data_IF_106568733480
#
_entry.id   IF_106568733480
#
_cell.length_a   1.000
_cell.length_b   1.000
_cell.length_c   1.000
_cell.angle_alpha   90.00
_cell.angle_beta   90.00
_cell.angle_gamma   90.00
#
_symmetry.space_group_name_H-M   'P 1'
#
loop_
_entity.id
_entity.type
_entity.pdbx_description
1 polymer ?
#
# COMPACT_ATOMS: atom_id res chain seq x y z
N UNK A 1 -18.46 16.90 8.90
CA UNK A 1 -17.30 17.42 8.39
C UNK A 1 -17.88 18.85 7.78
N UNK A 2 -17.24 20.25 9.02
CA UNK A 2 -18.02 21.24 8.81
C UNK A 2 -16.45 21.50 8.53
N UNK A 3 -16.51 22.66 7.88
CA UNK A 3 -15.07 23.61 7.26
C UNK A 3 -15.43 24.65 6.83
N UNK A 4 -14.78 25.58 7.63
CA UNK A 4 -14.55 26.98 7.11
C UNK A 4 -13.95 27.51 5.90
N UNK A 5 -15.14 28.13 5.44
CA UNK A 5 -14.85 28.99 4.16
C UNK A 5 -14.33 30.40 4.32
N UNK A 6 -13.12 30.09 3.38
CA UNK A 6 -12.65 31.84 2.88
C UNK A 6 -12.23 31.86 1.58
N UNK A 7 -13.19 32.89 0.67
CA UNK A 7 -13.06 33.13 -0.46
C UNK A 7 -12.02 34.02 -0.72
N UNK A 8 -11.17 34.14 -2.08
CA UNK A 8 -10.09 34.43 -1.87
C UNK A 8 -10.28 34.79 -3.37
N UNK A 9 -11.20 35.82 -4.11
CA UNK A 9 -10.71 36.23 -5.73
C UNK A 9 -11.97 35.11 -6.13
N UNK A 10 -11.07 34.26 -6.83
CA UNK A 10 -11.69 33.21 -7.84
C UNK A 10 -11.30 31.59 -7.31
N UNK A 11 -10.76 31.88 -5.83
CA UNK A 11 -10.92 30.48 -5.41
C UNK A 11 -11.44 30.65 -4.01
N UNK A 12 -11.76 29.69 -3.80
CA UNK A 12 -12.84 29.22 -2.38
C UNK A 12 -11.96 28.05 -1.57
N UNK A 13 -10.74 28.60 -0.83
CA UNK A 13 -10.88 27.59 0.80
C UNK A 13 -11.80 26.74 1.42
N UNK A 14 -11.24 25.89 1.52
CA UNK A 14 -12.14 24.67 2.29
C UNK A 14 -11.09 24.89 3.70
N UNK A 15 -11.17 24.99 4.58
CA UNK A 15 -10.10 24.45 6.19
C UNK A 15 -10.95 23.50 6.57
N UNK A 16 -10.41 22.62 6.97
CA UNK A 16 -11.31 21.78 8.60
C UNK A 16 -11.08 22.29 9.30
N UNK A 17 -12.03 22.43 10.07
CA UNK A 17 -12.23 22.99 11.52
C UNK A 17 -11.33 22.14 12.45
N UNK A 18 -10.54 22.81 13.35
CA UNK A 18 -8.95 21.99 14.03
C UNK A 18 -9.22 21.24 14.87
N UNK A 19 -10.96 21.13 16.02
CA UNK A 19 -11.37 19.92 16.21
C UNK A 19 -11.39 18.90 15.59
N UNK A 20 -12.36 18.78 14.33
CA UNK A 20 -12.71 18.10 13.29
C UNK A 20 -11.26 17.41 12.69
N UNK A 21 -10.51 18.14 12.38
CA UNK A 21 -9.14 17.51 11.95
C UNK A 21 -8.42 16.86 13.34
N UNK A 22 -8.50 17.63 14.97
CA UNK A 22 -8.09 16.20 15.53
C UNK A 22 -8.54 15.26 15.83
N UNK A 23 -10.08 15.56 15.84
CA UNK A 23 -11.33 14.19 16.04
C UNK A 23 -10.43 12.90 14.94
N UNK A 24 -10.30 13.66 13.71
CA UNK A 24 -9.96 12.51 12.26
C UNK A 24 -8.25 12.04 12.72
N UNK A 25 -7.68 13.13 13.17
CA UNK A 25 -6.36 12.36 13.50
C UNK A 25 -6.08 11.28 14.83
N UNK A 26 -6.93 11.26 16.28
CA UNK A 26 -7.46 10.49 16.32
C UNK A 26 -8.06 8.90 16.32
N UNK A 27 -9.00 9.06 15.43
CA UNK A 27 -9.84 8.25 14.93
C UNK A 27 -8.88 7.01 13.78
N UNK A 28 -7.93 8.08 13.28
CA UNK A 28 -7.00 7.36 12.28
C UNK A 28 -5.72 6.59 12.95
N UNK A 29 -5.20 7.21 14.36
CA UNK A 29 -4.07 6.65 15.09
C UNK A 29 -4.93 5.21 15.89
N UNK A 30 -6.45 5.19 16.29
CA UNK A 30 -7.12 4.06 16.76
C UNK A 30 -7.18 3.24 15.50
N UNK A 31 -8.05 3.20 14.81
CA UNK A 31 -8.07 2.64 13.48
C UNK A 31 -6.15 1.78 13.32
N UNK A 32 -5.72 2.55 12.96
CA UNK A 32 -4.07 2.11 12.56
C UNK A 32 -3.55 1.17 14.07
N UNK A 33 -3.43 1.40 15.12
CA UNK A 33 -4.00 0.86 16.12
C UNK A 33 -4.43 -1.12 16.40
N UNK A 34 -5.94 -0.65 16.17
CA UNK A 34 -6.74 -2.01 15.58
C UNK A 34 -6.11 -2.86 14.65
N UNK A 35 -5.28 -2.16 13.42
CA UNK A 35 -5.49 -3.16 12.04
C UNK A 35 -3.49 -3.58 12.58
N UNK A 36 -3.01 -2.84 13.45
CA UNK A 36 -1.64 -3.04 13.97
C UNK A 36 -1.23 -4.56 14.50
N UNK A 37 -2.66 -4.46 15.82
CA UNK A 37 -2.47 -5.43 17.06
C UNK A 37 -3.28 -6.88 16.30
N UNK A 38 -4.48 -6.67 15.25
CA UNK A 38 -5.09 -7.90 14.23
C UNK A 38 -3.45 -8.30 13.46
N UNK A 39 -2.64 -7.56 12.95
CA UNK A 39 -1.68 -8.23 12.07
C UNK A 39 -0.84 -8.88 12.98
N UNK A 40 -0.31 -8.41 14.18
CA UNK A 40 0.71 -8.67 15.27
C UNK A 40 -0.09 -10.35 15.97
N UNK A 41 -1.32 -10.04 15.96
CA UNK A 41 -2.04 -11.68 16.33
C UNK A 41 -1.60 -12.66 15.42
N UNK A 42 -1.83 -12.35 14.07
CA UNK A 42 -1.08 -13.36 13.22
C UNK A 42 0.20 -14.03 13.23
N UNK A 43 0.66 -12.95 14.29
CA UNK A 43 2.22 -13.92 14.24
C UNK A 43 2.36 -14.90 15.16
N UNK A 44 1.36 -15.01 15.94
CA UNK A 44 1.55 -16.10 16.60
C UNK A 44 2.17 -15.62 18.05
N UNK A 45 2.14 -14.03 18.68
CA UNK A 45 2.89 -13.57 19.48
C UNK A 45 1.39 -13.66 21.00
N UNK A 46 1.82 -14.18 22.11
CA UNK A 46 0.92 -14.64 23.26
C UNK A 46 0.82 -12.74 24.15
N UNK A 47 1.52 -11.91 23.80
CA UNK A 47 1.65 -10.90 24.66
C UNK A 47 2.44 -9.56 23.92
N UNK A 48 2.00 -9.11 23.05
CA UNK A 48 2.09 -7.66 22.51
C UNK A 48 1.80 -6.71 23.01
N UNK A 49 2.69 -5.40 23.41
CA UNK A 49 2.78 -4.25 23.89
C UNK A 49 2.62 -3.17 22.54
N UNK A 50 1.47 -2.52 22.38
CA UNK A 50 1.35 -1.68 21.79
C UNK A 50 0.90 -0.36 22.47
N UNK A 51 1.75 0.83 22.41
CA UNK A 51 1.34 2.30 22.99
C UNK A 51 1.44 3.15 21.96
N UNK A 52 0.24 4.21 22.07
CA UNK A 52 1.03 5.35 21.24
C UNK A 52 1.83 6.54 22.08
N UNK A 53 2.70 6.47 21.42
CA UNK A 53 3.79 7.66 21.99
C UNK A 53 3.43 8.90 21.30
N UNK A 54 2.75 9.97 21.61
CA UNK A 54 2.89 11.30 21.43
C UNK A 54 1.56 11.53 20.19
N UNK A 55 2.15 12.16 19.42
CA UNK A 55 0.74 12.38 18.23
C UNK A 55 0.62 11.30 17.37
N UNK A 56 2.06 10.80 16.66
CA UNK A 56 1.95 10.32 15.61
C UNK A 56 3.06 9.02 15.46
N UNK A 57 3.21 8.35 16.39
CA UNK A 57 3.93 7.74 16.75
C UNK A 57 3.11 6.27 17.79
N UNK A 58 3.94 5.34 17.34
CA UNK A 58 3.28 3.71 17.99
C UNK A 58 4.33 3.21 18.23
N UNK A 59 4.80 2.68 19.66
CA UNK A 59 5.54 1.66 19.98
C UNK A 59 5.16 0.54 20.43
N UNK A 60 5.73 -0.36 19.68
CA UNK A 60 5.19 -1.87 19.38
C UNK A 60 6.65 -2.65 20.46
N UNK A 61 6.03 -3.16 21.17
CA UNK A 61 7.16 -4.16 21.80
C UNK A 61 6.62 -5.61 21.78
N UNK A 62 7.57 -6.77 21.08
CA UNK A 62 7.08 -7.41 20.71
C UNK A 62 7.99 -8.97 21.55
N UNK A 63 7.89 -9.67 22.72
CA UNK A 63 8.68 -10.03 23.78
C UNK A 63 8.42 -11.57 22.77
N UNK A 64 9.79 -12.07 22.94
CA UNK A 64 10.12 -13.37 22.33
C UNK A 64 9.60 -13.45 20.96
N UNK A 65 9.99 -12.57 20.19
CA UNK A 65 10.02 -12.44 18.67
C UNK A 65 11.32 -13.34 18.11
N UNK A 66 11.97 -14.16 17.68
CA UNK A 66 12.57 -14.61 16.93
C UNK A 66 13.12 -14.02 15.61
N UNK A 67 11.82 -13.98 14.79
CA UNK A 67 12.20 -13.42 13.38
C UNK A 67 12.26 -11.92 13.37
N UNK A 68 12.66 -10.98 13.20
CA UNK A 68 12.18 -9.72 13.59
C UNK A 68 11.90 -8.90 11.95
N UNK A 69 12.78 -9.31 11.29
CA UNK A 69 12.27 -8.80 9.66
C UNK A 69 11.27 -8.99 9.04
N UNK A 70 11.07 -10.71 9.34
CA UNK A 70 9.74 -11.29 9.04
C UNK A 70 8.06 -10.21 9.50
N UNK A 71 8.62 -9.92 10.72
CA UNK A 71 7.61 -9.12 12.13
C UNK A 71 7.51 -7.63 10.97
N UNK A 72 8.63 -7.27 10.99
CA UNK A 72 9.01 -5.74 10.33
C UNK A 72 8.03 -6.08 8.85
N UNK A 73 8.24 -6.70 8.29
CA UNK A 73 7.38 -7.11 6.79
C UNK A 73 6.14 -7.03 6.78
N UNK A 74 5.50 -7.60 8.04
CA UNK A 74 4.33 -8.36 8.14
C UNK A 74 3.53 -7.00 8.88
N UNK A 75 3.89 -6.41 9.48
CA UNK A 75 3.47 -4.79 10.22
C UNK A 75 3.83 -4.05 9.76
N UNK A 76 4.79 -3.37 9.06
CA UNK A 76 5.02 -2.38 8.15
C UNK A 76 3.84 -2.14 6.75
N UNK A 77 3.46 -1.00 6.35
CA UNK A 77 2.78 -0.58 5.47
C UNK A 77 2.08 -1.35 4.32
N UNK A 78 0.80 -1.24 4.51
CA UNK A 78 0.22 -1.90 3.34
C UNK A 78 0.17 -1.96 2.16
N UNK A 79 0.70 -3.44 1.67
CA UNK A 79 1.15 -3.93 0.20
C UNK A 79 -0.34 -3.75 -0.24
N UNK A 80 -0.50 -2.60 -1.11
CA UNK A 80 -0.84 -2.16 -2.25
C UNK A 80 -1.34 -2.72 -3.35
N UNK A 81 -1.93 -3.81 -3.97
CA UNK A 81 -1.65 -4.18 -4.65
C UNK A 81 -2.78 -3.67 -6.15
N UNK A 82 -2.24 -3.39 -7.30
CA UNK A 82 -3.14 -1.96 -8.39
C UNK A 82 -3.05 -3.01 -9.57
N UNK A 83 -4.03 -2.85 -10.20
CA UNK A 83 -4.06 -3.78 -12.07
C UNK A 83 -4.42 -2.06 -12.74
N UNK A 84 -3.11 -1.90 -13.41
CA UNK A 84 -3.71 -0.92 -14.39
C UNK A 84 -3.23 -1.34 -15.87
N UNK A 85 -3.35 -0.91 -16.77
CA UNK A 85 -3.33 -0.96 -17.98
C UNK A 85 -2.11 0.07 -18.46
N UNK A 86 -1.36 -0.83 -19.27
CA UNK A 86 -0.19 -0.38 -19.99
C UNK A 86 -0.55 -0.16 -21.31
N UNK A 87 -0.14 1.06 -21.65
CA UNK A 87 -0.51 1.79 -22.94
C UNK A 87 1.05 1.48 -23.67
N UNK A 88 0.82 0.71 -24.41
CA UNK A 88 2.58 -0.11 -24.94
C UNK A 88 2.37 0.77 -26.24
N UNK A 89 1.87 2.12 -26.63
CA UNK A 89 2.17 2.96 -27.80
C UNK A 89 2.72 4.54 -27.43
N UNK A 90 2.77 4.63 -26.21
CA UNK A 90 3.55 5.74 -25.40
C UNK A 90 4.91 5.25 -25.02
N UNK A 91 6.00 6.54 -25.19
CA UNK A 91 7.31 6.40 -24.26
C UNK A 91 6.85 7.43 -23.41
N UNK A 92 8.01 7.13 -22.19
CA UNK A 92 7.87 8.29 -21.13
C UNK A 92 7.94 9.78 -21.94
N UNK A 93 8.72 10.25 -23.14
CA UNK A 93 8.32 11.50 -23.31
C UNK A 93 7.61 11.76 -24.13
N UNK A 94 6.14 10.91 -24.52
CA UNK A 94 4.95 11.33 -25.16
C UNK A 94 3.53 11.22 -24.60
N UNK A 95 3.56 10.72 -23.28
CA UNK A 95 2.75 10.14 -22.26
C UNK A 95 1.62 11.41 -22.33
N UNK A 96 0.36 10.97 -21.85
CA UNK A 96 -0.63 12.04 -21.49
C UNK A 96 -0.80 12.18 -19.97
N UNK A 97 0.10 13.20 -19.75
CA UNK A 97 0.39 13.31 -18.09
C UNK A 97 -0.57 14.26 -17.31
N UNK A 98 -2.02 13.96 -17.68
CA UNK A 98 -3.34 13.96 -17.32
C UNK A 98 -3.72 12.57 -16.74
N UNK A 99 -3.85 11.77 -18.01
CA UNK A 99 -4.80 10.33 -18.05
C UNK A 99 -3.83 9.43 -17.46
N UNK A 100 -2.01 9.37 -17.50
CA UNK A 100 -1.24 8.00 -17.83
C UNK A 100 -0.26 8.50 -16.89
N UNK A 101 0.35 7.85 -15.87
CA UNK A 101 1.73 7.44 -15.52
C UNK A 101 2.79 6.88 -15.95
N UNK A 102 4.27 7.33 -15.74
CA UNK A 102 5.31 6.82 -15.86
C UNK A 102 5.88 5.70 -14.88
N UNK A 103 6.12 4.39 -14.87
CA UNK A 103 6.85 3.71 -13.78
C UNK A 103 7.85 2.93 -13.86
N UNK A 104 9.00 2.93 -13.52
CA UNK A 104 10.78 2.25 -14.07
C UNK A 104 10.45 0.84 -12.85
N UNK A 105 10.46 -0.21 -14.22
CA UNK A 105 10.80 -1.51 -13.54
C UNK A 105 12.26 -1.31 -12.94
N UNK A 106 12.89 -1.32 -12.21
CA UNK A 106 13.88 -1.71 -11.64
C UNK A 106 14.32 -2.77 -11.10
N UNK A 107 15.52 -3.53 -11.77
CA UNK A 107 15.90 -4.69 -11.49
C UNK A 107 17.50 -4.44 -10.81
N UNK A 108 17.64 -4.86 -9.53
CA UNK A 108 18.79 -4.52 -8.80
C UNK A 108 19.27 -5.94 -8.50
N UNK A 109 20.94 -5.77 -8.93
CA UNK A 109 21.84 -7.08 -8.01
C UNK A 109 21.60 -6.95 -6.69
N UNK A 110 20.84 -7.76 -6.07
CA UNK A 110 20.51 -7.62 -4.43
C UNK A 110 22.04 -8.00 -3.67
N UNK A 111 23.46 -8.85 -4.16
CA UNK A 111 24.52 -8.94 -3.66
C UNK A 111 25.47 -7.46 -3.47
N UNK A 112 25.75 -6.81 -5.22
CA UNK A 112 26.12 -5.84 -5.46
C UNK A 112 25.46 -4.52 -5.35
N UNK A 113 24.24 -4.67 -4.84
CA UNK A 113 23.15 -3.34 -4.84
C UNK A 113 23.27 -2.40 -5.93
N UNK A 114 23.65 -3.01 -7.19
CA UNK A 114 23.90 -1.92 -8.80
C UNK A 114 22.11 -2.79 -9.22
N UNK A 115 21.71 -1.26 -9.83
CA UNK A 115 20.81 -1.57 -10.96
C UNK A 115 21.29 -2.23 -12.35
N UNK A 116 20.51 -3.37 -12.42
CA UNK A 116 21.20 -4.26 -14.33
C UNK A 116 20.13 -3.48 -15.09
N UNK A 117 18.87 -3.46 -14.47
CA UNK A 117 18.22 -3.04 -15.90
C UNK A 117 16.86 -1.96 -15.47
N UNK A 118 16.98 -0.60 -15.94
CA UNK A 118 15.41 -0.31 -15.51
C UNK A 118 14.77 -0.12 -16.81
N UNK A 119 13.38 -0.22 -17.00
CA UNK A 119 12.96 -0.11 -18.07
C UNK A 119 11.07 0.74 -17.89
N UNK A 120 11.00 1.53 -18.39
CA UNK A 120 9.66 2.23 -18.05
C UNK A 120 8.57 1.69 -18.38
N UNK A 121 7.70 2.01 -17.97
CA UNK A 121 6.24 1.26 -18.38
C UNK A 121 5.42 2.54 -18.19
N UNK A 122 4.34 3.04 -19.42
CA UNK A 122 3.24 4.16 -19.43
C UNK A 122 1.98 3.33 -18.76
N UNK A 123 1.49 3.76 -18.03
CA UNK A 123 0.38 3.01 -17.13
C UNK A 123 -0.72 4.16 -17.60
N UNK A 124 -2.05 3.80 -17.77
CA UNK A 124 -3.02 4.48 -17.21
C UNK A 124 -3.30 4.41 -15.88
N UNK A 125 -3.63 6.43 -15.24
CA UNK A 125 -4.08 6.33 -14.06
C UNK A 125 -5.21 5.38 -13.31
N UNK A 126 -6.23 5.16 -14.94
CA UNK A 126 -7.40 4.34 -13.88
C UNK A 126 -7.31 3.15 -13.90
N UNK A 127 -7.97 3.08 -12.01
CA UNK A 127 -7.06 1.44 -11.94
C UNK A 127 -8.30 0.68 -11.80
N UNK A 128 -8.04 -0.44 -12.63
CA UNK A 128 -9.58 -1.32 -13.00
C UNK A 128 -9.77 -2.10 -11.78
N UNK A 129 -8.44 -2.58 -11.17
CA UNK A 129 -8.72 -3.68 -9.62
C UNK A 129 -7.50 -3.40 -9.15
N UNK A 130 -8.17 -3.41 -7.69
CA UNK A 130 -7.46 -3.46 -6.34
C UNK A 130 -6.77 -4.79 -5.95
N UNK A 131 -6.04 -4.92 -4.84
CA UNK A 131 -5.83 -6.01 -4.23
C UNK A 131 -7.62 -6.96 -3.68
N UNK A 132 -8.23 -5.92 -3.30
CA UNK A 132 -10.02 -6.41 -2.83
C UNK A 132 -10.40 -7.66 -3.29
N UNK A 133 -10.19 -7.48 -4.55
CA UNK A 133 -10.79 -8.49 -5.18
C UNK A 133 -10.30 -10.05 -5.37
N UNK A 134 -9.18 -9.71 -4.67
CA UNK A 134 -8.14 -10.98 -4.47
C UNK A 134 -9.07 -11.84 -3.45
N UNK A 135 -9.44 -13.06 -3.83
CA UNK A 135 -9.91 -14.39 -2.75
C UNK A 135 -8.61 -14.61 -1.81
N UNK A 136 -7.41 -15.34 -2.82
CA UNK A 136 -6.38 -16.04 -2.48
C UNK A 136 -5.07 -15.72 -3.10
N UNK A 137 -4.13 -16.02 -2.66
CA UNK A 137 -2.49 -15.69 -3.17
C UNK A 137 -2.09 -17.17 -2.65
N UNK A 138 -1.10 -17.48 -3.37
CA UNK A 138 -0.27 -18.94 -3.26
C UNK A 138 0.98 -18.46 -4.02
N UNK A 139 1.98 -19.29 -3.13
CA UNK A 139 2.92 -19.75 -4.13
C UNK A 139 3.07 -20.56 -4.47
N UNK A 140 3.81 -20.65 -5.80
CA UNK A 140 3.47 -22.08 -6.40
C UNK A 140 5.29 -22.17 -7.21
N UNK A 141 5.53 -23.32 -7.45
CA UNK A 141 6.47 -23.71 -8.45
C UNK A 141 6.31 -24.69 -9.31
N UNK A 142 6.61 -24.16 -10.61
CA UNK A 142 6.47 -24.61 -11.77
C UNK A 142 7.37 -26.46 -11.55
N UNK A 143 6.99 -27.12 -12.27
CA UNK A 143 7.66 -28.74 -12.30
C UNK A 143 7.97 -28.55 -13.37
N UNK A 144 7.93 -27.72 -14.36
CA UNK A 144 8.83 -27.79 -15.80
C UNK A 144 10.17 -27.09 -15.22
N UNK A 145 10.20 -25.97 -15.04
CA UNK A 145 11.53 -25.23 -14.97
C UNK A 145 11.79 -24.85 -13.46
N UNK A 146 10.98 -25.13 -12.72
CA UNK A 146 11.29 -25.10 -10.99
C UNK A 146 11.16 -23.52 -10.18
N UNK A 147 10.16 -22.84 -11.57
CA UNK A 147 10.41 -21.32 -10.97
C UNK A 147 9.51 -21.23 -9.96
N UNK A 148 9.45 -20.09 -9.16
CA UNK A 148 8.57 -19.89 -8.22
C UNK A 148 7.86 -18.78 -8.57
N UNK A 149 6.09 -18.88 -8.89
CA UNK A 149 5.25 -18.04 -9.09
C UNK A 149 4.55 -17.49 -8.13
N UNK A 150 3.80 -16.67 -8.32
CA UNK A 150 2.49 -16.58 -7.13
C UNK A 150 1.01 -16.76 -8.23
N UNK A 151 -0.18 -17.69 -7.77
CA UNK A 151 -0.91 -17.69 -8.09
C UNK A 151 -1.49 -16.76 -7.55
N UNK A 152 -3.12 -16.07 -7.99
CA UNK A 152 -3.93 -15.12 -7.38
C UNK A 152 -5.10 -15.91 -8.35
N UNK A 153 -6.10 -15.92 -7.33
CA UNK A 153 -7.70 -16.73 -7.51
C UNK A 153 -8.44 -15.18 -6.90
N UNK A 154 -9.43 -14.63 -8.20
CA UNK A 154 -9.95 -13.36 -7.77
C UNK A 154 -11.50 -13.90 -7.27
N UNK A 155 -12.40 -13.00 -6.92
CA UNK A 155 -13.90 -13.19 -6.84
C UNK A 155 -14.60 -11.98 -7.17
N UNK A 156 -15.15 -12.40 -8.72
CA UNK A 156 -15.73 -11.39 -9.26
C UNK A 156 -17.50 -12.01 -8.89
N UNK A 157 -18.16 -10.89 -7.84
CA UNK A 157 -19.01 -10.63 -7.94
C UNK A 157 -20.28 -10.04 -9.01
N UNK A 158 -20.76 -11.07 -9.56
CA UNK A 158 -21.27 -10.83 -10.40
C UNK A 158 -22.53 -9.79 -10.23
N UNK A 159 -22.39 -8.47 -10.50
CA UNK A 159 -23.32 -7.37 -10.71
C UNK A 159 -24.32 -8.27 -11.79
N UNK A 160 -25.68 -7.65 -11.51
CA UNK A 160 -26.89 -8.77 -12.11
C UNK A 160 -26.94 -6.66 -12.66
#
# INVERSE_FOLDING_TARGET
MQFDQSDQGDLTFLKLRSEEAELIKENAVSQALEVLRNRIDSLGISEPSLQQQGVNNIVIQLPGLKDRDRAIKLIGPQAVLQFQLVNNNATPDSYNRLTEVVIYEEIWDKVTNKLISKRPYVLEKKILMTGEFIRDARVRIDSQDNRPYVSLSFRFNRCR
#
